data_IF_972808498932
#
_entry.id   IF_972808498932
#
_cell.length_a   1.000
_cell.length_b   1.000
_cell.length_c   1.000
_cell.angle_alpha   90.00
_cell.angle_beta   90.00
_cell.angle_gamma   90.00
#
_symmetry.space_group_name_H-M   'P 1'
#
loop_
_entity.id
_entity.type
_entity.pdbx_description
1 polymer ?
#
# COMPACT_ATOMS: atom_id res chain seq x y z
N UNK A 1 5.14 -1.39 -21.67
CA UNK A 1 3.76 -0.78 -21.39
C UNK A 1 3.09 -1.04 -19.82
N UNK A 2 3.14 -0.05 -19.24
CA UNK A 2 2.80 0.12 -17.91
C UNK A 2 1.26 0.33 -17.87
N UNK A 3 0.43 -1.07 -17.37
CA UNK A 3 -0.78 -1.24 -17.18
C UNK A 3 -1.44 -0.40 -16.35
N UNK A 4 -1.87 0.80 -16.88
CA UNK A 4 -2.80 1.68 -15.92
C UNK A 4 -4.57 1.63 -16.07
N UNK A 5 -5.12 1.13 -15.04
CA UNK A 5 -6.66 1.09 -15.05
C UNK A 5 -7.48 2.50 -14.96
N UNK A 6 -8.22 2.68 -15.78
CA UNK A 6 -8.65 4.03 -16.26
C UNK A 6 -9.80 3.95 -15.43
N UNK A 7 -10.31 4.15 -14.35
CA UNK A 7 -11.43 4.35 -13.84
C UNK A 7 -11.83 5.60 -13.44
N UNK A 8 -13.70 5.54 -14.35
CA UNK A 8 -13.88 7.13 -13.85
C UNK A 8 -12.93 8.75 -13.65
N UNK A 9 -12.14 8.71 -14.67
CA UNK A 9 -11.20 9.86 -14.83
C UNK A 9 -9.79 9.25 -13.07
N UNK A 10 -10.14 8.32 -12.61
CA UNK A 10 -8.82 8.21 -12.14
C UNK A 10 -7.78 6.91 -12.28
N UNK A 11 -6.49 7.66 -12.92
CA UNK A 11 -5.67 6.63 -13.54
C UNK A 11 -5.18 5.72 -12.39
N UNK A 12 -5.25 4.73 -11.81
CA UNK A 12 -4.86 3.77 -11.02
C UNK A 12 -3.46 3.10 -11.90
N UNK A 13 -2.55 2.89 -11.15
CA UNK A 13 -1.56 2.09 -11.92
C UNK A 13 -1.72 0.77 -11.23
N UNK A 14 -1.78 -0.28 -12.60
CA UNK A 14 -2.01 -1.57 -12.11
C UNK A 14 -1.46 -2.54 -11.01
N UNK A 15 -0.02 -1.67 -11.64
CA UNK A 15 0.95 -2.75 -10.48
C UNK A 15 0.63 -1.94 -8.76
N UNK A 16 -0.39 -1.30 -8.51
CA UNK A 16 -0.23 -0.70 -6.90
C UNK A 16 -1.42 -1.53 -6.62
N UNK A 17 -2.61 -1.59 -7.52
CA UNK A 17 -3.79 -2.63 -7.07
C UNK A 17 -3.41 -3.93 -7.31
N UNK A 18 -2.59 -4.57 -7.82
CA UNK A 18 -2.13 -5.84 -7.46
C UNK A 18 -1.42 -5.82 -6.52
N UNK A 19 -0.69 -5.15 -5.57
CA UNK A 19 -0.01 -4.69 -4.18
C UNK A 19 -0.71 -5.28 -2.76
N UNK A 20 -1.84 -4.03 -3.19
CA UNK A 20 -2.84 -3.74 -2.25
C UNK A 20 -4.31 -5.34 -2.26
N UNK A 21 -4.47 -5.78 -3.50
CA UNK A 21 -4.98 -7.08 -3.45
C UNK A 21 -4.23 -7.86 -2.99
N UNK A 22 -2.94 -8.11 -3.00
CA UNK A 22 -2.03 -9.31 -2.29
C UNK A 22 -2.08 -9.18 -1.48
N UNK A 23 -1.96 -8.52 -0.68
CA UNK A 23 -1.86 -8.01 0.69
C UNK A 23 -3.15 -8.16 1.42
N UNK A 24 -4.32 -7.36 0.77
CA UNK A 24 -5.84 -8.28 1.49
C UNK A 24 -5.79 -9.76 1.28
N UNK A 25 -5.76 -10.50 0.30
CA UNK A 25 -5.73 -12.01 0.18
C UNK A 25 -4.87 -12.62 1.28
N UNK A 26 -3.44 -12.06 1.29
CA UNK A 26 -2.35 -12.70 2.51
C UNK A 26 -3.38 -12.85 3.54
N UNK A 27 -3.58 -11.34 4.06
CA UNK A 27 -4.81 -10.71 5.33
C UNK A 27 -5.61 -12.10 5.70
N UNK A 28 -6.65 -12.12 4.88
CA UNK A 28 -7.73 -13.15 4.72
C UNK A 28 -7.08 -13.92 4.72
N UNK A 29 -6.16 -15.23 4.13
CA UNK A 29 -5.86 -16.12 4.19
C UNK A 29 -5.48 -16.38 5.92
N UNK A 30 -4.29 -14.96 6.37
CA UNK A 30 -3.52 -15.30 7.36
C UNK A 30 -4.70 -15.35 9.05
N UNK A 31 -5.92 -14.53 8.61
CA UNK A 31 -7.29 -14.65 9.42
C UNK A 31 -7.77 -15.81 10.04
N UNK A 32 -7.95 -16.46 8.72
CA UNK A 32 -8.73 -17.80 8.47
C UNK A 32 -7.73 -18.88 9.22
N UNK A 33 -6.55 -18.84 8.81
CA UNK A 33 -5.39 -19.41 9.35
C UNK A 33 -5.44 -19.73 10.97
N UNK A 34 -5.76 -18.22 11.95
CA UNK A 34 -5.87 -17.78 13.14
C UNK A 34 -6.73 -18.69 13.39
N UNK A 35 -7.85 -18.04 12.92
CA UNK A 35 -9.26 -18.94 13.32
C UNK A 35 -9.31 -20.39 14.32
N UNK A 36 -8.74 -20.67 12.80
CA UNK A 36 -8.05 -22.56 12.82
C UNK A 36 -7.52 -23.05 14.18
N UNK A 37 -6.20 -22.10 14.51
CA UNK A 37 -5.85 -22.14 15.49
C UNK A 37 -6.30 -22.01 16.80
N UNK A 38 -7.39 -21.47 16.93
CA UNK A 38 -7.66 -20.63 18.40
C UNK A 38 -7.37 -19.50 18.52
N UNK A 39 -6.65 -18.97 17.60
CA UNK A 39 -5.93 -17.33 17.67
C UNK A 39 -7.10 -16.24 17.93
N UNK A 40 -6.42 -15.77 18.53
CA UNK A 40 -7.66 -14.14 18.24
C UNK A 40 -8.02 -13.43 16.91
N UNK A 41 -9.11 -13.62 16.52
CA UNK A 41 -9.31 -12.86 15.23
C UNK A 41 -8.88 -11.90 14.99
N UNK A 42 -9.29 -10.92 16.52
CA UNK A 42 -9.34 -9.62 16.36
C UNK A 42 -7.90 -9.08 16.54
N UNK A 43 -7.06 -9.41 16.81
CA UNK A 43 -5.93 -9.43 16.82
C UNK A 43 -4.89 -9.26 15.57
N UNK A 44 -5.28 -10.17 14.59
CA UNK A 44 -4.74 -10.10 13.18
C UNK A 44 -5.70 -9.19 12.55
N UNK A 45 -6.97 -8.86 12.40
CA UNK A 45 -7.12 -7.82 11.77
C UNK A 45 -7.31 -6.70 12.32
N UNK A 46 -6.68 -6.25 12.77
CA UNK A 46 -6.42 -4.70 13.83
C UNK A 46 -5.20 -4.70 13.30
N UNK A 47 -4.11 -5.62 13.44
CA UNK A 47 -2.90 -6.15 12.53
C UNK A 47 -2.91 -5.67 10.96
N UNK A 48 -3.71 -6.45 10.73
CA UNK A 48 -3.83 -6.30 8.90
C UNK A 48 -4.28 -4.89 8.78
N UNK A 49 -4.89 -4.30 9.06
CA UNK A 49 -5.50 -2.67 8.83
C UNK A 49 -4.19 -1.91 9.54
N UNK A 50 -3.19 -1.89 10.12
CA UNK A 50 -2.04 -1.15 10.77
C UNK A 50 -1.26 -1.73 9.66
N UNK A 51 -1.11 -3.09 8.88
CA UNK A 51 -0.27 -3.33 7.88
C UNK A 51 -0.31 -2.59 6.64
N UNK A 52 -1.48 -2.88 6.74
CA UNK A 52 -2.03 -1.71 5.29
C UNK A 52 -1.45 -0.43 5.38
N UNK A 53 -2.29 0.35 6.26
CA UNK A 53 -1.41 1.47 6.47
C UNK A 53 -0.22 1.54 6.85
N UNK A 54 0.57 1.23 7.33
CA UNK A 54 2.25 0.99 7.05
C UNK A 54 2.72 0.76 5.88
N UNK A 55 2.40 -0.28 5.32
CA UNK A 55 2.97 -0.50 3.50
C UNK A 55 2.60 0.64 3.21
N UNK A 56 2.05 1.28 3.24
CA UNK A 56 1.82 2.57 2.11
C UNK A 56 2.30 3.75 2.30
N UNK A 57 3.06 3.91 3.69
CA UNK A 57 3.51 4.84 4.44
C UNK A 57 5.11 5.01 4.30
N UNK A 58 5.49 2.92 3.92
CA UNK A 58 6.43 2.70 3.93
C UNK A 58 7.37 2.60 1.92
N UNK A 59 5.89 2.57 1.43
CA UNK A 59 5.98 2.82 0.02
C UNK A 59 6.12 4.03 -0.39
N UNK A 60 5.47 5.51 0.02
CA UNK A 60 5.78 6.97 0.38
C UNK A 60 7.32 7.55 0.27
N UNK A 61 8.05 6.44 1.59
CA UNK A 61 9.17 7.19 2.13
C UNK A 61 10.07 6.47 1.81
N UNK A 62 10.03 5.14 0.94
CA UNK A 62 11.12 4.26 0.43
C UNK A 62 10.82 5.23 -1.10
N UNK A 63 10.04 5.90 -1.88
CA UNK A 63 10.40 6.61 -3.54
C UNK A 63 10.79 7.82 -2.72
N UNK A 64 10.14 8.13 -1.49
CA UNK A 64 11.11 9.45 -1.18
C UNK A 64 13.13 9.44 -1.11
N UNK A 65 13.21 8.02 -0.62
CA UNK A 65 14.72 7.51 -0.33
C UNK A 65 15.30 7.34 -1.53
N UNK A 66 14.18 6.88 -2.78
CA UNK A 66 15.08 6.85 -3.82
C UNK A 66 15.28 7.83 -4.80
N UNK A 67 14.22 8.67 -4.60
CA UNK A 67 14.11 9.90 -5.21
C UNK A 67 14.60 11.40 -4.57
N UNK A 68 15.30 11.45 -3.61
CA UNK A 68 15.71 12.48 -2.50
C UNK A 68 15.39 14.20 -2.93
N UNK A 69 16.27 14.17 -4.13
CA UNK A 69 16.28 15.53 -5.08
C UNK A 69 15.16 16.08 -5.03
N UNK A 70 13.79 15.38 -5.43
CA UNK A 70 12.54 16.12 -5.81
C UNK A 70 11.59 16.76 -4.09
N UNK A 71 12.02 15.51 -3.33
CA UNK A 71 11.69 16.37 -1.94
C UNK A 71 12.01 17.34 -1.45
N UNK A 72 13.51 17.64 -1.36
CA UNK A 72 14.31 18.37 -1.12
C UNK A 72 14.11 19.84 -1.16
N UNK A 73 13.22 19.81 -2.99
CA UNK A 73 13.09 20.96 -3.34
C UNK A 73 11.86 21.30 -2.96
N UNK A 74 11.08 20.19 -2.70
CA UNK A 74 9.14 20.59 -1.66
C UNK A 74 9.41 19.58 -0.81
N UNK A 75 8.83 19.47 0.57
CA UNK A 75 9.34 18.46 1.22
C UNK A 75 7.69 17.90 1.98
N UNK A 76 6.76 18.89 1.14
CA UNK A 76 5.71 19.06 1.86
C UNK A 76 4.86 17.84 0.52
N UNK A 77 5.30 17.81 -0.75
CA UNK A 77 5.00 16.94 -1.67
C UNK A 77 4.82 15.46 -1.02
N UNK A 78 5.46 14.92 0.03
CA UNK A 78 5.55 13.85 0.73
C UNK A 78 4.04 13.32 0.89
N UNK A 79 3.30 14.41 1.40
CA UNK A 79 1.85 14.75 1.83
C UNK A 79 1.00 14.13 0.67
N UNK A 80 1.11 14.79 -0.23
CA UNK A 80 0.30 14.60 -1.56
C UNK A 80 -0.20 13.77 -1.92
N UNK A 81 -1.77 13.59 -2.05
CA UNK A 81 -2.57 12.42 -2.63
C UNK A 81 -2.39 11.89 -3.47
N UNK A 82 -1.30 12.28 -4.25
CA UNK A 82 -1.22 11.69 -5.75
C UNK A 82 -0.29 10.28 -5.53
N UNK A 83 -1.12 9.31 -6.42
CA UNK A 83 -0.67 7.88 -5.88
C UNK A 83 0.57 7.44 -6.94
N UNK A 84 0.88 8.63 -8.00
CA UNK A 84 2.20 8.46 -8.62
C UNK A 84 3.67 8.17 -8.16
N UNK A 85 3.77 8.67 -7.23
CA UNK A 85 5.22 8.51 -6.06
C UNK A 85 5.18 7.63 -4.90
N UNK A 86 4.40 6.44 -4.90
CA UNK A 86 4.61 5.25 -4.14
C UNK A 86 6.13 4.22 -4.97
N UNK A 87 6.85 3.79 -3.88
CA UNK A 87 7.57 2.84 -4.50
C UNK A 87 7.10 1.76 -5.44
N UNK A 88 5.98 1.55 -5.54
CA UNK A 88 5.60 0.49 -6.51
C UNK A 88 4.79 0.78 -7.52
N UNK A 89 4.94 1.62 -8.15
CA UNK A 89 4.32 2.74 -9.19
C UNK A 89 5.24 3.00 -10.20
#
# INVERSE_FOLDING_TARGET
>A
MYPVLRLLGLTLPTRGLLVVFSLWVGLEVLERLAARRGLNQQFFSTAGLLTIGSTLIGARLFYALRYPQGYLQQPLALLSPNAQGLAWT
#
